data_IF_310293864932
#
_entry.id   IF_310293864932
#
_cell.length_a   1.000
_cell.length_b   1.000
_cell.length_c   1.000
_cell.angle_alpha   90.00
_cell.angle_beta   90.00
_cell.angle_gamma   90.00
#
_symmetry.space_group_name_H-M   'P 1'
#
loop_
_entity.id
_entity.type
_entity.pdbx_description
1 polymer ?
#
# COMPACT_ATOMS: atom_id res chain seq x y z
N UNK A 1 -1.27 -24.21 2.27
CA UNK A 1 -2.17 -24.04 0.56
C UNK A 1 -3.91 -23.80 0.74
N UNK A 2 -4.67 -25.10 1.45
CA UNK A 2 -5.91 -25.05 1.75
C UNK A 2 -6.41 -23.84 2.36
N UNK A 3 -5.68 -23.22 3.56
CA UNK A 3 -6.41 -22.24 4.23
C UNK A 3 -6.03 -20.70 3.26
N UNK A 4 -5.81 -20.76 2.20
CA UNK A 4 -5.62 -18.98 1.76
C UNK A 4 -6.72 -19.60 0.30
N UNK A 5 -7.12 -20.39 -0.02
CA UNK A 5 -8.98 -21.30 -0.70
C UNK A 5 -9.79 -20.30 -0.30
N UNK A 6 -10.03 -20.45 1.50
CA UNK A 6 -10.98 -19.74 2.00
C UNK A 6 -11.18 -18.64 1.70
N UNK A 7 -10.05 -18.00 1.84
CA UNK A 7 -10.40 -16.49 1.42
C UNK A 7 -10.68 -16.12 -0.11
N UNK A 8 -9.77 -16.36 -0.92
CA UNK A 8 -10.57 -16.33 -2.19
C UNK A 8 -11.76 -16.50 -2.53
N UNK A 9 -12.32 -17.29 -1.81
CA UNK A 9 -14.16 -17.50 -1.84
C UNK A 9 -15.05 -16.67 -1.25
N UNK A 10 -14.39 -16.20 0.26
CA UNK A 10 -15.46 -15.22 0.69
C UNK A 10 -15.10 -14.00 0.16
N UNK A 11 -13.59 -13.54 -0.59
CA UNK A 11 -13.30 -12.33 -1.39
C UNK A 11 -13.68 -12.04 -2.71
N UNK A 12 -14.45 -13.10 -3.25
CA UNK A 12 -14.87 -12.76 -4.49
C UNK A 12 -14.06 -13.54 -6.08
N UNK A 13 -14.23 -13.32 -6.85
CA UNK A 13 -13.60 -14.26 -8.11
C UNK A 13 -11.93 -13.26 -8.20
N UNK A 14 -11.84 -12.01 -8.06
CA UNK A 14 -11.15 -11.38 -8.06
C UNK A 14 -9.71 -11.34 -7.00
N UNK A 15 -9.90 -12.37 -6.21
CA UNK A 15 -9.17 -13.12 -5.31
C UNK A 15 -9.20 -14.43 -4.83
N UNK A 16 -9.93 -15.05 -5.65
CA UNK A 16 -9.50 -16.18 -6.03
C UNK A 16 -7.97 -16.85 -6.15
N UNK A 17 -7.63 -17.65 -5.26
CA UNK A 17 -6.35 -18.59 -5.78
C UNK A 17 -6.56 -19.85 -6.59
N UNK A 18 -6.00 -19.69 -7.83
CA UNK A 18 -6.23 -20.65 -8.52
C UNK A 18 -4.69 -21.42 -8.75
N UNK A 19 -5.21 -22.45 -9.26
CA UNK A 19 -3.55 -22.99 -9.93
C UNK A 19 -3.68 -23.72 -11.50
N UNK A 20 -3.25 -22.99 -12.47
CA UNK A 20 -3.08 -23.39 -14.01
C UNK A 20 -3.00 -24.63 -14.03
N UNK A 21 -3.11 -25.48 -15.35
CA UNK A 21 -2.85 -26.86 -15.65
C UNK A 21 -1.64 -26.56 -15.90
N UNK A 22 -0.27 -25.33 -16.30
CA UNK A 22 0.99 -25.12 -16.24
C UNK A 22 1.62 -25.32 -14.85
N UNK A 23 0.62 -25.76 -13.69
CA UNK A 23 1.14 -25.58 -12.41
C UNK A 23 1.72 -24.37 -11.46
N UNK A 24 1.43 -23.17 -12.38
CA UNK A 24 1.36 -21.79 -11.44
C UNK A 24 0.17 -21.13 -10.79
N UNK A 25 0.57 -20.53 -9.87
CA UNK A 25 -0.76 -20.38 -9.12
C UNK A 25 -0.95 -18.45 -9.41
N UNK A 26 -2.40 -18.11 -9.54
CA UNK A 26 -3.07 -16.81 -9.57
C UNK A 26 -4.06 -16.86 -8.70
N UNK A 27 -3.70 -14.91 -8.26
CA UNK A 27 -4.53 -14.51 -7.63
C UNK A 27 -5.54 -13.82 -9.06
N UNK A 28 -6.59 -14.36 -8.28
CA UNK A 28 -7.74 -13.52 -8.98
C UNK A 28 -7.78 -13.98 -10.52
N UNK A 29 -7.10 -14.80 -10.68
CA UNK A 29 -7.22 -15.61 -12.07
C UNK A 29 -6.34 -14.45 -12.79
N UNK A 30 -5.94 -13.45 -12.64
CA UNK A 30 -4.88 -12.41 -13.70
C UNK A 30 -3.77 -12.29 -12.95
N UNK A 31 -3.34 -12.31 -11.80
CA UNK A 31 -1.83 -12.15 -10.91
C UNK A 31 -1.48 -13.58 -10.80
N UNK A 32 -0.19 -13.49 -11.55
CA UNK A 32 0.29 -14.97 -11.04
C UNK A 32 1.48 -14.49 -9.95
N UNK A 33 1.17 -15.38 -8.64
CA UNK A 33 2.01 -15.01 -7.46
C UNK A 33 2.78 -16.31 -7.42
N UNK A 34 4.22 -16.18 -6.78
CA UNK A 34 4.96 -17.99 -6.72
C UNK A 34 5.05 -17.49 -5.27
N UNK A 35 4.63 -18.69 -4.60
CA UNK A 35 4.77 -18.74 -3.06
C UNK A 35 6.18 -19.10 -2.95
N UNK A 36 6.89 -19.25 -2.21
CA UNK A 36 8.36 -19.32 -1.87
C UNK A 36 8.16 -20.56 -0.86
N UNK A 37 9.21 -21.69 -0.84
CA UNK A 37 9.17 -22.69 -0.09
C UNK A 37 10.43 -21.89 0.80
N UNK A 38 10.96 -22.65 2.10
CA UNK A 38 12.41 -22.41 2.77
C UNK A 38 13.15 -22.65 1.66
N UNK A 39 13.16 -23.62 0.85
CA UNK A 39 14.25 -23.72 -0.50
C UNK A 39 14.38 -21.97 -1.32
N UNK A 40 13.43 -21.94 -1.33
CA UNK A 40 13.37 -20.75 -2.64
C UNK A 40 13.32 -19.64 -2.21
N UNK A 41 13.20 -19.48 -0.96
CA UNK A 41 12.65 -17.92 -0.14
C UNK A 41 13.91 -17.03 -0.35
N UNK A 42 13.68 -16.08 -0.49
CA UNK A 42 14.91 -14.78 -0.90
C UNK A 42 15.79 -14.76 0.82
N UNK A 43 16.76 -14.01 0.75
CA UNK A 43 17.63 -14.51 1.87
C UNK A 43 17.01 -13.01 2.36
N UNK A 44 16.77 -11.85 2.00
CA UNK A 44 16.02 -10.99 3.17
C UNK A 44 14.65 -11.51 4.25
N UNK A 45 14.26 -12.98 3.45
CA UNK A 45 12.93 -13.23 4.35
C UNK A 45 13.26 -14.95 5.19
N UNK A 46 14.49 -15.14 4.77
CA UNK A 46 14.99 -16.48 4.97
C UNK A 46 14.53 -16.29 6.72
N UNK A 47 15.15 -15.75 7.87
CA UNK A 47 15.38 -15.50 8.81
C UNK A 47 13.88 -15.39 9.72
N UNK A 48 12.76 -15.26 8.77
CA UNK A 48 11.78 -15.02 9.27
C UNK A 48 10.41 -15.39 8.11
N UNK A 49 10.98 -16.91 7.83
CA UNK A 49 10.14 -17.70 6.51
C UNK A 49 8.68 -18.39 7.86
N UNK A 50 7.34 -18.09 7.58
CA UNK A 50 6.54 -19.13 8.19
C UNK A 50 5.72 -19.59 7.33
N UNK A 51 6.00 -21.48 7.33
CA UNK A 51 5.22 -21.95 6.33
C UNK A 51 3.80 -21.61 6.39
N UNK A 52 3.09 -21.03 7.28
CA UNK A 52 1.70 -21.23 7.31
C UNK A 52 1.54 -19.44 6.46
N UNK A 53 2.47 -18.79 6.45
CA UNK A 53 2.20 -17.55 5.27
C UNK A 53 3.65 -17.17 4.93
N UNK A 54 4.18 -17.88 4.25
CA UNK A 54 5.14 -17.89 3.24
C UNK A 54 5.30 -16.23 2.70
N UNK A 55 6.71 -15.92 2.47
CA UNK A 55 6.80 -14.94 1.46
C UNK A 55 6.33 -15.35 0.01
N UNK A 56 6.02 -14.27 -0.70
CA UNK A 56 5.42 -14.35 -2.10
C UNK A 56 6.24 -13.58 -2.80
N UNK A 57 5.73 -13.85 -4.34
CA UNK A 57 6.67 -13.01 -5.68
C UNK A 57 5.49 -12.55 -6.52
N UNK A 58 4.66 -11.54 -6.35
CA UNK A 58 4.24 -11.12 -7.54
C UNK A 58 4.77 -10.87 -9.25
N UNK A 59 3.80 -11.70 -10.08
CA UNK A 59 4.98 -11.59 -11.47
C UNK A 59 5.49 -10.36 -12.06
N UNK A 60 5.19 -9.29 -11.73
CA UNK A 60 5.83 -7.85 -11.65
C UNK A 60 6.97 -7.66 -10.68
N UNK A 61 7.66 -8.70 -10.48
CA UNK A 61 9.16 -9.04 -9.18
C UNK A 61 8.61 -8.58 -7.90
N UNK A 62 7.29 -8.32 -7.93
CA UNK A 62 6.96 -7.45 -6.15
C UNK A 62 7.24 -8.86 -5.27
N UNK A 63 8.20 -8.88 -4.38
CA UNK A 63 8.55 -9.43 -3.26
C UNK A 63 7.75 -9.00 -2.24
N UNK A 64 6.85 -9.56 -1.42
CA UNK A 64 6.35 -9.54 -0.45
C UNK A 64 7.09 -10.65 1.01
N UNK A 65 6.63 -10.13 2.00
CA UNK A 65 7.36 -10.97 3.42
C UNK A 65 6.37 -12.11 3.54
N UNK A 66 4.80 -12.01 3.17
CA UNK A 66 3.88 -13.22 3.12
C UNK A 66 2.89 -12.82 2.23
N UNK A 67 1.88 -13.90 2.30
CA UNK A 67 0.90 -14.29 1.06
C UNK A 67 -0.43 -13.17 1.68
N UNK A 68 -0.27 -13.19 2.85
CA UNK A 68 -1.19 -12.45 3.58
C UNK A 68 -1.26 -10.53 3.50
N UNK A 69 -0.07 -10.06 3.01
CA UNK A 69 0.63 -8.95 2.39
C UNK A 69 -0.39 -8.73 1.16
N UNK A 70 0.32 -9.52 0.18
CA UNK A 70 -0.09 -9.65 -1.26
C UNK A 70 -1.53 -9.66 -0.96
N UNK A 71 -2.38 -10.14 -0.73
CA UNK A 71 -4.25 -10.00 -0.12
C UNK A 71 -4.56 -9.14 0.12
N UNK A 72 -3.71 -8.60 1.11
CA UNK A 72 -4.37 -7.11 1.99
C UNK A 72 -3.63 -6.23 0.76
N UNK A 73 -2.70 -5.76 0.07
CA UNK A 73 -2.18 -5.13 -0.73
C UNK A 73 -3.60 -4.89 -2.00
N UNK A 74 -3.52 -6.43 -2.66
CA UNK A 74 -4.87 -6.34 -3.72
C UNK A 74 -6.24 -6.17 -3.63
N UNK A 75 -5.99 -6.07 -2.27
CA UNK A 75 -8.11 -5.80 -1.55
C UNK A 75 -7.76 -3.82 -1.33
N UNK A 76 -6.96 -3.27 -1.17
CA UNK A 76 -6.60 -2.13 -0.75
C UNK A 76 -6.67 -1.43 -1.94
N UNK A 77 -6.10 -2.10 -3.18
CA UNK A 77 -5.98 -1.33 -4.95
C UNK A 77 -6.92 -1.78 -5.75
N UNK A 78 -7.71 -3.00 -5.34
CA UNK A 78 -8.96 -3.40 -6.32
C UNK A 78 -9.98 -2.25 -6.49
N UNK A 79 -10.41 -1.59 -5.09
CA UNK A 79 -11.62 -0.40 -4.40
C UNK A 79 -11.12 0.48 -4.65
N UNK A 80 -10.13 1.09 -4.31
CA UNK A 80 -9.76 2.24 -4.09
C UNK A 80 -9.97 3.88 -5.11
N UNK A 81 -10.17 4.90 -4.55
CA UNK A 81 -10.36 6.31 -5.18
C UNK A 81 -8.67 6.78 -5.30
N UNK A 82 -8.02 7.44 -6.21
CA UNK A 82 -7.07 8.13 -6.24
C UNK A 82 -7.46 9.36 -5.60
N UNK A 83 -6.39 9.98 -3.97
CA UNK A 83 -6.58 11.08 -3.68
C UNK A 83 -5.53 11.76 -3.84
N UNK A 84 -4.63 11.80 -4.13
CA UNK A 84 -3.55 12.52 -4.54
C UNK A 84 -2.46 12.25 -4.37
N UNK A 85 -1.13 11.91 -5.14
CA UNK A 85 0.00 11.97 -5.36
C UNK A 85 0.98 13.00 -5.48
N UNK A 86 2.12 12.62 -5.45
CA UNK A 86 3.39 13.65 -5.28
C UNK A 86 4.71 12.84 -5.81
N UNK A 87 5.44 13.20 -6.80
CA UNK A 87 6.71 12.82 -7.20
C UNK A 87 7.81 13.78 -7.02
N UNK A 88 8.97 13.51 -6.43
CA UNK A 88 10.36 14.07 -6.65
C UNK A 88 11.61 13.22 -7.39
N UNK A 89 11.80 14.32 -8.01
CA UNK A 89 13.25 14.05 -8.45
C UNK A 89 14.79 14.08 -7.71
N UNK A 90 15.88 13.33 -7.72
CA UNK A 90 16.79 13.70 -7.05
C UNK A 90 17.55 14.38 -6.75
N UNK A 91 18.75 15.20 -6.30
CA UNK A 91 18.49 15.38 -4.77
C UNK A 91 17.22 16.43 -4.63
N UNK A 92 16.65 16.19 -4.08
CA UNK A 92 15.78 16.69 -2.97
C UNK A 92 15.20 16.91 -1.71
N UNK A 93 15.46 17.59 -1.13
CA UNK A 93 14.92 17.36 0.64
C UNK A 93 13.40 16.25 1.03
N UNK A 94 13.11 16.65 -0.16
CA UNK A 94 11.42 16.01 -0.08
C UNK A 94 11.78 14.50 -0.51
N UNK A 95 12.72 14.07 -1.34
CA UNK A 95 13.06 12.41 -1.62
C UNK A 95 13.88 12.06 -0.53
N UNK A 96 14.77 12.98 0.09
CA UNK A 96 15.17 12.52 1.23
C UNK A 96 14.20 11.94 2.33
N UNK A 97 13.43 12.82 2.82
CA UNK A 97 12.02 12.77 3.53
C UNK A 97 11.83 11.25 3.01
N UNK A 98 11.27 10.80 1.78
CA UNK A 98 10.41 9.74 1.79
C UNK A 98 11.49 8.85 1.64
N UNK A 99 12.90 8.82 1.68
CA UNK A 99 13.87 7.86 1.74
C UNK A 99 13.53 7.50 3.50
N UNK A 100 13.73 8.22 4.15
CA UNK A 100 13.39 8.29 5.61
C UNK A 100 11.97 7.99 6.03
N UNK A 101 11.11 7.87 5.32
CA UNK A 101 10.17 7.09 5.87
C UNK A 101 9.66 5.78 5.50
N UNK A 102 10.81 5.19 4.30
CA UNK A 102 10.70 4.05 3.83
C UNK A 102 11.77 3.25 5.09
N UNK A 103 12.88 3.72 5.13
CA UNK A 103 13.96 3.41 6.29
C UNK A 103 13.48 3.24 7.92
N UNK A 104 11.90 3.57 8.42
CA UNK A 104 11.43 3.42 9.56
C UNK A 104 11.24 2.55 9.76
N UNK A 105 11.14 1.39 11.12
CA UNK A 105 10.84 0.47 11.39
C UNK A 105 9.47 0.30 11.38
N UNK A 106 8.61 -0.54 10.67
CA UNK A 106 7.49 -0.91 10.66
C UNK A 106 6.90 -1.06 12.49
N UNK A 107 5.26 -0.34 12.93
CA UNK A 107 4.87 0.59 12.16
C UNK A 107 5.07 1.90 12.24
N UNK A 108 5.33 2.67 10.95
CA UNK A 108 5.54 4.41 10.67
C UNK A 108 4.73 5.17 11.82
N UNK A 109 3.32 4.79 11.79
CA UNK A 109 2.53 5.71 12.70
C UNK A 109 1.45 4.47 13.25
N UNK A 110 1.30 5.04 14.94
CA UNK A 110 0.54 4.75 15.62
C UNK A 110 -0.63 3.96 15.08
N UNK A 111 -1.21 2.86 15.69
CA UNK A 111 -2.63 2.34 15.04
C UNK A 111 -2.21 2.48 13.58
N UNK A 112 -1.55 2.14 12.95
CA UNK A 112 -1.42 1.85 11.40
C UNK A 112 -0.60 0.39 10.86
N UNK A 113 -1.11 -0.04 10.02
CA UNK A 113 -0.42 -1.38 9.83
C UNK A 113 0.68 -0.57 8.47
N UNK A 114 1.98 -1.55 8.34
CA UNK A 114 2.65 -1.18 7.08
C UNK A 114 3.18 -2.39 6.76
N UNK A 115 3.10 -2.27 5.77
CA UNK A 115 3.78 -3.43 4.97
C UNK A 115 5.19 -2.93 3.26
N UNK A 116 5.91 -3.75 3.47
CA UNK A 116 6.97 -3.52 3.27
C UNK A 116 7.23 -4.46 2.05
N UNK A 117 7.10 -4.30 0.97
CA UNK A 117 7.89 -4.99 -0.79
C UNK A 117 8.49 -4.08 -1.54
N UNK A 118 9.59 -5.14 -2.69
CA UNK A 118 10.38 -4.37 -3.03
C UNK A 118 9.31 -4.39 -4.80
N UNK A 119 10.24 -3.79 -5.24
CA UNK A 119 9.80 -3.95 -7.31
C UNK A 119 11.17 -4.61 -7.88
N UNK A 120 10.70 -5.61 -8.26
CA UNK A 120 12.11 -6.13 -9.65
C UNK A 120 11.90 -5.83 -10.59
N UNK A 121 10.91 -4.84 -11.32
CA UNK A 121 10.73 -4.39 -12.10
C UNK A 121 12.21 -3.46 -12.77
N UNK A 122 13.48 -4.30 -13.15
CA UNK A 122 14.83 -3.97 -13.13
C UNK A 122 15.52 -3.23 -12.31
N UNK A 123 15.11 -2.35 -11.56
CA UNK A 123 16.38 -1.66 -10.57
C UNK A 123 15.87 -1.42 -9.19
N UNK A 124 15.32 -2.86 -8.37
CA UNK A 124 15.31 -3.02 -7.01
C UNK A 124 14.79 -1.45 -5.97
N UNK A 125 13.68 -1.26 -6.89
CA UNK A 125 12.90 -0.13 -5.53
C UNK A 125 12.31 -0.77 -4.74
N UNK A 126 12.26 0.30 -3.57
CA UNK A 126 11.85 -0.04 -2.38
C UNK A 126 10.48 0.49 -2.19
N UNK A 127 9.67 -0.23 -1.95
CA UNK A 127 7.40 0.29 -1.58
C UNK A 127 7.23 0.32 -0.23
N UNK A 128 6.43 0.88 0.13
CA UNK A 128 5.87 0.69 1.41
C UNK A 128 4.47 0.97 1.40
N UNK A 129 3.57 0.24 1.63
CA UNK A 129 1.90 0.43 1.79
C UNK A 129 1.93 0.35 3.59
N UNK A 130 1.32 1.58 4.04
CA UNK A 130 0.22 1.94 4.79
C UNK A 130 -1.02 2.30 5.10
N UNK A 131 -1.66 1.20 5.43
CA UNK A 131 -3.28 1.61 6.46
C UNK A 131 -3.51 2.28 7.05
N UNK A 132 -4.30 3.49 7.34
CA UNK A 132 -4.64 4.35 7.93
C UNK A 132 -5.37 4.54 8.59
N UNK A 133 -6.79 3.39 8.19
CA UNK A 133 -7.93 2.88 8.63
C UNK A 133 -8.74 1.97 7.65
N UNK A 134 -9.33 1.29 8.19
CA UNK A 134 -10.07 0.45 7.19
C UNK A 134 -9.72 -1.39 7.44
N UNK A 135 -8.85 -1.52 8.75
CA UNK A 135 -9.20 -2.78 9.26
C UNK A 135 -9.67 -3.09 10.14
N UNK A 136 -10.48 -2.43 11.06
CA UNK A 136 -11.51 -2.66 12.25
C UNK A 136 -12.79 -3.04 11.58
N UNK A 137 -13.13 -3.72 12.69
CA UNK A 137 -14.72 -4.43 12.85
C UNK A 137 -15.62 -3.03 13.07
N UNK A 138 -16.03 -2.46 11.63
CA UNK A 138 -17.29 -1.34 12.12
C UNK A 138 -16.50 0.11 10.75
N UNK A 139 -15.66 -0.35 10.19
CA UNK A 139 -15.02 0.76 9.61
C UNK A 139 -15.65 0.46 8.06
N UNK A 140 -16.29 1.58 7.64
CA UNK A 140 -17.02 1.85 6.49
C UNK A 140 -15.95 2.31 5.21
N UNK A 141 -14.57 2.28 5.24
CA UNK A 141 -14.09 2.95 4.28
C UNK A 141 -12.58 2.52 4.96
N UNK A 142 -11.54 2.79 3.78
CA UNK A 142 -10.34 2.59 3.77
C UNK A 142 -9.77 3.56 3.24
N UNK A 143 -8.24 3.89 3.77
CA UNK A 143 -7.49 4.84 3.76
C UNK A 143 -6.32 4.58 3.50
N UNK A 144 -5.26 4.65 2.45
CA UNK A 144 -4.14 4.13 2.93
C UNK A 144 -3.20 4.82 1.86
N UNK A 145 -1.90 4.49 2.01
CA UNK A 145 -1.02 5.66 1.23
C UNK A 145 0.12 4.49 0.38
N UNK A 146 0.56 4.90 -0.27
CA UNK A 146 2.22 4.28 -1.07
C UNK A 146 2.89 4.93 -1.46
N UNK A 147 4.04 4.77 -0.61
CA UNK A 147 5.39 5.31 -0.94
C UNK A 147 6.24 4.29 -1.64
N UNK A 148 7.12 4.87 -2.42
CA UNK A 148 8.20 4.33 -3.44
C UNK A 148 9.27 5.26 -3.44
N UNK A 149 10.36 4.41 -3.22
CA UNK A 149 11.27 5.03 -3.80
C UNK A 149 12.29 4.08 -4.95
N UNK A 150 12.78 4.80 -5.80
CA UNK A 150 13.48 4.44 -7.25
C UNK A 150 14.67 4.16 -6.96
N UNK A 151 15.85 3.45 -7.51
CA UNK A 151 16.83 2.87 -7.10
C UNK A 151 17.95 4.38 -7.55
N UNK A 152 17.49 4.97 -8.52
CA UNK A 152 18.35 6.36 -8.95
C UNK A 152 17.68 7.59 -7.73
N UNK A 153 16.84 7.19 -6.70
CA UNK A 153 16.66 8.56 -5.74
C UNK A 153 15.70 9.19 -6.29
N UNK A 154 14.90 8.65 -7.09
CA UNK A 154 13.15 9.34 -7.34
C UNK A 154 12.45 8.52 -6.56
N UNK A 155 11.36 9.59 -5.89
CA UNK A 155 10.28 9.00 -4.96
C UNK A 155 9.09 9.73 -4.63
N UNK A 156 8.43 8.97 -4.51
CA UNK A 156 6.89 9.29 -4.25
C UNK A 156 6.10 8.78 -3.24
N UNK A 157 5.22 9.13 -3.45
CA UNK A 157 3.88 9.09 -2.06
C UNK A 157 2.68 9.54 -2.52
N UNK A 158 1.67 8.35 -2.62
CA UNK A 158 0.06 8.48 -3.05
C UNK A 158 -0.86 8.21 -2.26
N UNK A 159 -1.72 8.98 -1.60
CA UNK A 159 -2.88 8.73 -0.73
C UNK A 159 -3.80 8.01 -1.41
N UNK A 160 -4.79 6.63 -0.89
CA UNK A 160 -5.58 6.65 -1.81
C UNK A 160 -7.04 5.98 -1.03
N UNK A 161 -8.25 5.82 -1.08
CA UNK A 161 -9.31 5.92 -0.29
C UNK A 161 -10.47 5.15 -0.95
N UNK A 162 -11.35 4.30 -0.45
CA UNK A 162 -12.46 3.63 -0.41
C UNK A 162 -13.61 4.74 -0.23
N UNK A 163 -13.85 5.92 0.11
CA UNK A 163 -14.64 6.76 0.55
C UNK A 163 -15.40 6.79 -0.62
N UNK A 164 -16.49 7.04 -0.47
CA UNK A 164 -17.39 7.55 -1.83
C UNK A 164 -17.05 8.92 -2.11
N UNK A 165 -16.76 9.34 -3.19
CA UNK A 165 -16.88 10.96 -3.25
C UNK A 165 -17.72 11.94 -3.31
N UNK A 166 -17.48 12.86 -1.93
CA UNK A 166 -19.15 13.93 -1.31
C UNK A 166 -19.27 14.97 -2.15
N UNK A 167 -18.29 15.03 -3.50
CA UNK A 167 -18.62 16.22 -4.26
C UNK A 167 -18.33 15.82 -5.65
N UNK A 168 -18.69 16.26 -7.02
CA UNK A 168 -18.07 15.84 -8.23
C UNK A 168 -17.27 16.85 -8.19
N UNK A 169 -16.27 16.09 -8.68
CA UNK A 169 -14.59 16.99 -9.07
C UNK A 169 -13.44 15.81 -8.87
N UNK A 170 -12.47 16.04 -8.36
CA UNK A 170 -11.10 15.50 -8.23
C UNK A 170 -10.24 15.74 -6.92
N UNK A 171 -9.40 15.19 -6.75
CA UNK A 171 -8.45 15.42 -5.64
C UNK A 171 -8.99 15.46 -4.29
N UNK A 172 -8.36 15.43 -3.58
CA UNK A 172 -8.39 15.98 -2.22
C UNK A 172 -9.98 16.58 -1.38
N UNK A 173 -10.20 17.08 -1.99
CA UNK A 173 -11.62 18.05 -1.56
C UNK A 173 -12.44 17.43 -1.53
N UNK A 174 -12.19 15.93 -2.69
CA UNK A 174 -13.80 15.14 -2.42
C UNK A 174 -14.12 14.25 -1.34
N UNK A 175 -12.68 13.69 -0.76
CA UNK A 175 -12.76 12.81 0.09
C UNK A 175 -12.12 13.12 1.62
N UNK A 176 -12.43 13.84 2.23
CA UNK A 176 -12.96 14.42 3.32
C UNK A 176 -12.41 13.74 4.31
N UNK A 177 -12.98 12.68 4.82
CA UNK A 177 -12.62 11.61 5.76
C UNK A 177 -10.85 10.59 5.38
N UNK A 178 -10.86 10.77 4.36
CA UNK A 178 -8.98 10.41 3.42
C UNK A 178 -8.41 11.13 4.31
N UNK A 179 -8.55 12.80 4.05
CA UNK A 179 -7.99 13.96 4.20
C UNK A 179 -7.67 13.83 5.56
N UNK A 180 -8.71 13.48 6.54
CA UNK A 180 -8.48 13.98 8.38
C UNK A 180 -7.93 12.78 8.50
N UNK A 181 -7.96 11.75 8.08
CA UNK A 181 -7.51 10.58 8.44
C UNK A 181 -6.40 10.47 8.42
N UNK A 182 -5.53 11.22 7.26
CA UNK A 182 -3.83 11.27 6.73
C UNK A 182 -3.40 12.31 7.33
N UNK A 183 -4.12 13.36 8.04
CA UNK A 183 -3.83 14.48 8.44
C UNK A 183 -3.31 14.03 10.04
N UNK A 184 -4.43 13.34 10.67
CA UNK A 184 -4.28 13.13 11.82
C UNK A 184 -3.08 11.70 12.55
N UNK A 185 -2.94 10.75 10.85
CA UNK A 185 -1.36 9.82 11.02
C UNK A 185 -0.47 9.99 10.59
N UNK A 186 -0.54 11.12 10.02
CA UNK A 186 1.06 11.92 9.38
C UNK A 186 1.01 12.79 9.80
N UNK A 187 0.53 13.71 11.20
CA UNK A 187 1.30 14.69 11.70
C UNK A 187 2.02 16.11 10.96
N UNK A 188 3.24 16.29 10.99
CA UNK A 188 4.09 16.82 10.56
C UNK A 188 4.61 16.19 8.78
N UNK A 189 4.49 15.09 8.66
CA UNK A 189 4.58 14.44 7.36
C UNK A 189 3.79 14.53 6.50
N UNK A 190 2.73 15.26 6.92
CA UNK A 190 1.30 15.50 5.77
C UNK A 190 1.81 16.17 4.87
N UNK A 191 2.77 17.27 5.31
CA UNK A 191 3.78 18.42 4.22
C UNK A 191 4.55 17.59 2.98
N UNK A 192 4.42 16.10 2.70
CA UNK A 192 4.68 15.45 1.67
C UNK A 192 3.85 15.05 0.67
N UNK A 193 2.34 15.25 1.04
CA UNK A 193 1.58 15.23 0.21
C UNK A 193 0.93 16.95 0.04
N UNK A 194 1.54 17.39 -0.88
CA UNK A 194 0.98 18.80 -0.95
C UNK A 194 -0.21 19.21 -1.32
N UNK A 195 -0.83 18.64 -1.91
CA UNK A 195 -2.21 19.02 -2.41
C UNK A 195 -3.44 18.81 -1.23
N UNK A 196 -3.08 17.90 -0.46
CA UNK A 196 -3.69 17.23 0.84
C UNK A 196 -3.61 18.55 1.90
N UNK A 197 -2.39 18.76 2.14
CA UNK A 197 -2.19 20.19 2.70
C UNK A 197 -2.32 21.13 2.68
N UNK A 198 -2.46 21.51 1.04
CA UNK A 198 -3.28 22.58 0.85
C UNK A 198 -4.42 22.86 0.93
N UNK A 199 -5.85 21.80 0.90
CA UNK A 199 -6.93 20.89 1.32
C UNK A 199 -7.10 21.45 2.36
N UNK A 200 -6.22 20.93 3.42
CA UNK A 200 -6.21 21.21 5.15
C UNK A 200 -6.36 22.74 5.08
N UNK A 201 -5.61 23.46 4.77
CA UNK A 201 -5.27 24.71 5.00
C UNK A 201 -6.18 25.43 4.40
N UNK A 202 -6.72 25.26 3.72
CA UNK A 202 -8.00 25.63 2.72
C UNK A 202 -9.26 25.91 3.81
N UNK A 203 -9.60 24.86 3.73
CA UNK A 203 -10.69 24.23 4.95
C UNK A 203 -10.69 24.82 6.46
N UNK A 204 -9.36 25.22 6.76
CA UNK A 204 -9.10 25.66 8.36
C UNK A 204 -9.52 26.82 8.59
N UNK A 205 -8.98 27.90 6.80
CA UNK A 205 -9.36 29.31 6.67
C UNK A 205 -10.85 29.52 6.58
N UNK A 206 -11.53 28.70 5.97
CA UNK A 206 -12.98 28.90 5.35
C UNK A 206 -13.84 28.73 6.69
N UNK A 207 -13.04 27.89 7.78
CA UNK A 207 -13.59 27.44 9.47
C UNK A 207 -13.52 29.05 10.40
N UNK A 208 -12.81 30.08 9.73
CA UNK A 208 -12.38 31.23 10.99
C UNK A 208 -13.01 32.39 10.31
N UNK A 209 -13.96 31.90 9.60
CA UNK A 209 -14.32 33.67 9.18
C UNK A 209 -16.09 33.62 9.18
#
# INVERSE_FOLDING_TARGET
>A
MRQYGLYGNRLGERMRLTRTTNGREMLGGYVQVTVHTEQTVPRRYRDRFNAADPPCEHYLGEEHGSFREVAIKRLASLSSHFVSDHWWDPPSPESDRIGALIDQPPPVWDGCRTIDYTSDYTTGGTRRLVILCGEEDGDDFMAHIEVHKRPHGSASIALYTTEAPQKIGSGPAVFPRAVDIARNKMRDAITVLPQVNEAINTAVGLAST
#
